data_IF_108317364854
#
_entry.id   IF_108317364854
#
_cell.length_a   1.000
_cell.length_b   1.000
_cell.length_c   1.000
_cell.angle_alpha   90.00
_cell.angle_beta   90.00
_cell.angle_gamma   90.00
#
_symmetry.space_group_name_H-M   'P 1'
#
loop_
_entity.id
_entity.type
_entity.pdbx_description
1 polymer ?
#
# COMPACT_ATOMS: atom_id res chain seq x y z
N UNK A 1 20.46 0.55 -31.09
CA UNK A 1 20.89 1.48 -32.15
C UNK A 1 19.84 2.08 -33.28
N UNK A 2 19.07 0.68 -34.02
CA UNK A 2 18.66 1.28 -34.98
C UNK A 2 17.06 1.80 -34.92
N UNK A 3 16.53 1.27 -33.69
CA UNK A 3 14.85 1.82 -33.01
C UNK A 3 15.89 3.26 -32.52
N UNK A 4 16.82 3.72 -32.11
CA UNK A 4 16.59 5.29 -31.59
C UNK A 4 17.13 6.40 -32.26
N UNK A 5 17.72 5.67 -33.65
CA UNK A 5 17.52 6.91 -34.99
C UNK A 5 15.57 6.60 -35.96
N UNK A 6 14.96 5.93 -35.30
CA UNK A 6 13.89 6.18 -35.95
C UNK A 6 12.65 6.83 -35.12
N UNK A 7 13.10 6.62 -33.50
CA UNK A 7 12.57 7.34 -32.61
C UNK A 7 12.79 9.16 -32.32
N UNK A 8 14.18 9.33 -32.72
CA UNK A 8 14.42 10.65 -32.71
C UNK A 8 13.70 11.34 -33.71
N UNK A 9 13.78 10.91 -35.24
CA UNK A 9 13.28 11.42 -36.47
C UNK A 9 11.88 11.72 -36.22
N UNK A 10 10.95 10.95 -35.76
CA UNK A 10 9.68 10.77 -35.04
C UNK A 10 9.03 11.55 -34.24
N UNK A 11 10.28 12.04 -33.11
CA UNK A 11 10.34 13.61 -32.08
C UNK A 11 9.97 14.54 -32.62
N UNK A 12 11.32 14.67 -33.56
CA UNK A 12 11.38 16.16 -34.35
C UNK A 12 10.18 16.31 -35.52
N UNK A 13 10.04 15.31 -36.13
CA UNK A 13 8.93 15.62 -36.76
C UNK A 13 7.05 15.57 -36.16
N UNK A 14 7.15 15.41 -34.97
CA UNK A 14 6.25 15.16 -34.21
C UNK A 14 6.39 17.05 -33.47
N UNK A 15 7.38 17.65 -33.37
CA UNK A 15 7.32 18.78 -32.49
C UNK A 15 7.43 19.74 -33.91
N UNK A 16 7.82 19.43 -35.05
CA UNK A 16 7.22 20.49 -36.55
C UNK A 16 6.14 20.23 -36.69
N UNK A 17 5.25 19.46 -36.40
CA UNK A 17 3.93 19.10 -36.82
C UNK A 17 2.61 19.96 -35.65
N UNK A 18 3.38 19.44 -34.65
CA UNK A 18 2.77 20.35 -33.16
C UNK A 18 3.34 20.80 -32.12
N UNK A 19 3.89 21.75 -31.84
CA UNK A 19 5.27 22.40 -30.97
C UNK A 19 4.14 22.57 -29.84
N UNK A 20 2.99 22.60 -29.77
CA UNK A 20 2.11 22.85 -28.53
C UNK A 20 2.40 21.71 -27.39
N UNK A 21 2.38 20.84 -28.06
CA UNK A 21 2.44 19.21 -26.89
C UNK A 21 3.99 18.86 -26.90
N UNK A 22 3.93 18.53 -25.58
CA UNK A 22 4.98 17.78 -25.21
C UNK A 22 5.33 16.26 -25.52
N UNK A 23 6.43 16.15 -25.89
CA UNK A 23 6.66 14.77 -26.41
C UNK A 23 7.74 14.28 -25.27
N UNK A 24 7.47 12.73 -25.09
CA UNK A 24 8.08 11.83 -24.45
C UNK A 24 8.22 10.47 -24.69
N UNK A 25 9.54 10.39 -24.64
CA UNK A 25 10.39 9.17 -25.15
C UNK A 25 11.06 8.11 -24.21
N UNK A 26 10.85 7.55 -23.82
CA UNK A 26 11.47 6.33 -22.11
C UNK A 26 12.59 5.99 -22.22
N UNK A 27 13.39 5.58 -23.98
CA UNK A 27 14.39 5.62 -23.38
C UNK A 27 15.38 6.59 -23.77
N UNK A 28 14.63 7.65 -23.94
CA UNK A 28 15.62 8.72 -23.90
C UNK A 28 16.33 9.83 -22.89
N UNK A 29 15.90 9.09 -22.03
CA UNK A 29 15.85 9.49 -20.48
C UNK A 29 16.39 11.17 -20.05
N UNK A 30 17.38 11.89 -20.28
CA UNK A 30 17.52 12.68 -20.38
C UNK A 30 18.32 13.70 -21.33
N UNK A 31 18.19 12.67 -22.36
CA UNK A 31 18.65 13.52 -23.57
C UNK A 31 17.43 14.67 -24.09
N UNK A 32 18.22 15.36 -24.77
CA UNK A 32 17.49 16.31 -25.39
C UNK A 32 16.00 16.23 -26.30
N UNK A 33 15.83 14.72 -26.90
CA UNK A 33 14.39 14.35 -27.61
C UNK A 33 13.49 14.30 -26.52
N UNK A 34 13.08 14.73 -25.50
CA UNK A 34 12.39 14.36 -24.78
C UNK A 34 12.53 15.72 -23.31
N UNK A 35 10.64 15.77 -23.66
CA UNK A 35 10.19 17.12 -22.67
C UNK A 35 10.03 16.42 -21.24
N UNK A 36 10.14 15.29 -20.98
CA UNK A 36 9.94 14.69 -19.24
C UNK A 36 10.79 13.40 -19.64
N UNK A 37 11.07 13.39 -18.19
CA UNK A 37 12.21 12.53 -18.46
C UNK A 37 11.67 11.23 -17.60
N UNK A 38 11.42 9.58 -18.34
CA UNK A 38 9.89 9.27 -18.45
C UNK A 38 10.67 7.62 -17.87
N UNK A 39 11.92 7.09 -17.48
CA UNK A 39 12.41 6.06 -17.14
C UNK A 39 11.11 5.09 -16.28
N UNK A 40 11.44 3.44 -16.97
CA UNK A 40 10.85 2.66 -16.51
C UNK A 40 11.61 1.89 -15.46
N UNK A 41 11.08 1.52 -14.07
CA UNK A 41 12.01 0.92 -12.98
C UNK A 41 12.91 1.39 -12.41
N UNK A 42 13.07 2.75 -12.48
CA UNK A 42 13.96 3.48 -11.83
C UNK A 42 14.33 3.02 -10.45
N UNK A 43 15.77 2.99 -9.87
CA UNK A 43 15.74 2.38 -8.23
C UNK A 43 16.10 3.79 -7.59
N UNK A 44 15.36 3.61 -6.52
CA UNK A 44 15.57 5.01 -5.08
C UNK A 44 16.49 5.67 -5.69
N UNK A 45 17.77 5.08 -5.83
CA UNK A 45 19.17 5.91 -5.62
C UNK A 45 19.09 7.33 -7.03
N UNK A 46 18.54 6.69 -7.88
CA UNK A 46 18.13 7.52 -9.08
C UNK A 46 17.42 8.44 -9.09
N UNK A 47 16.21 8.26 -8.73
CA UNK A 47 15.18 9.02 -8.21
C UNK A 47 15.55 10.09 -6.80
N UNK A 48 16.17 9.65 -6.05
CA UNK A 48 16.64 10.36 -4.35
C UNK A 48 18.03 11.17 -5.65
N UNK A 49 18.30 11.32 -6.12
CA UNK A 49 19.59 11.98 -7.24
C UNK A 49 19.04 12.90 -7.99
N UNK A 50 18.10 12.50 -8.71
CA UNK A 50 17.25 13.11 -9.74
C UNK A 50 16.37 14.51 -8.50
N UNK A 51 15.96 14.11 -7.58
CA UNK A 51 15.42 15.05 -6.95
C UNK A 51 15.79 16.20 -6.50
N UNK A 52 17.52 15.64 -5.88
CA UNK A 52 17.80 16.67 -5.43
C UNK A 52 18.93 17.82 -6.05
N UNK A 53 18.63 17.12 -8.10
CA UNK A 53 19.34 18.10 -9.09
C UNK A 53 19.19 18.86 -9.22
N UNK A 54 18.44 19.66 -8.99
CA UNK A 54 17.47 20.88 -9.13
C UNK A 54 17.37 21.23 -10.54
N UNK A 55 17.31 19.72 -11.22
CA UNK A 55 16.68 20.39 -12.80
C UNK A 55 15.03 20.21 -12.69
N UNK A 56 15.14 21.06 -13.76
CA UNK A 56 13.11 21.55 -14.18
C UNK A 56 12.86 20.55 -14.60
N UNK A 57 12.82 19.79 -15.75
CA UNK A 57 12.13 18.63 -16.47
C UNK A 57 11.61 18.09 -15.36
N UNK A 58 9.85 17.64 -16.06
CA UNK A 58 9.30 16.43 -14.85
C UNK A 58 9.80 15.28 -15.07
N UNK A 59 9.73 14.38 -13.72
CA UNK A 59 10.52 13.06 -13.75
C UNK A 59 9.08 12.14 -13.31
N UNK A 60 8.37 12.03 -14.40
CA UNK A 60 7.53 10.61 -14.38
C UNK A 60 7.60 9.37 -14.65
N UNK A 61 7.60 8.52 -13.95
CA UNK A 61 8.17 7.05 -14.59
C UNK A 61 6.70 6.34 -15.34
N UNK A 62 7.57 5.79 -16.32
CA UNK A 62 6.60 5.07 -17.42
C UNK A 62 5.87 3.87 -16.53
N UNK A 63 6.56 3.11 -15.92
CA UNK A 63 6.35 2.10 -14.91
C UNK A 63 6.95 1.84 -13.71
N UNK A 64 6.66 1.46 -12.64
CA UNK A 64 6.95 1.60 -11.54
C UNK A 64 6.61 0.50 -10.62
N UNK A 65 6.66 0.06 -9.31
CA UNK A 65 5.71 -0.56 -8.32
C UNK A 65 5.52 -1.95 -8.84
N UNK A 66 5.81 -2.59 -9.90
CA UNK A 66 5.42 -3.91 -10.70
C UNK A 66 5.35 -5.27 -9.11
N UNK A 67 3.57 -5.11 -9.46
CA UNK A 67 2.95 -5.75 -8.72
C UNK A 67 2.68 -7.12 -8.45
N UNK A 68 3.70 -8.03 -9.13
CA UNK A 68 3.35 -9.09 -9.24
C UNK A 68 4.60 -10.06 -7.74
N UNK A 69 3.26 -10.99 -7.50
CA UNK A 69 3.41 -11.72 -6.58
C UNK A 69 3.19 -11.12 -4.88
N UNK A 70 4.47 -10.96 -4.29
CA UNK A 70 4.51 -10.41 -3.02
C UNK A 70 5.83 -9.30 -3.44
N UNK A 71 5.68 -8.59 -4.49
CA UNK A 71 6.69 -7.77 -4.58
C UNK A 71 5.51 -6.00 -4.42
N UNK A 72 5.94 -4.51 -4.89
CA UNK A 72 5.39 -3.39 -4.42
C UNK A 72 5.83 -2.62 -3.04
N UNK A 73 7.03 -3.33 -2.65
CA UNK A 73 7.50 -2.93 -1.00
C UNK A 73 7.99 -1.92 -1.36
N UNK A 74 8.18 -1.01 -0.31
CA UNK A 74 9.01 0.73 0.14
C UNK A 74 8.34 1.68 -1.09
N UNK A 75 7.07 1.26 -0.93
CA UNK A 75 6.05 1.88 -1.90
C UNK A 75 6.06 3.38 -1.07
N UNK A 76 5.68 3.70 0.23
CA UNK A 76 5.52 5.01 1.13
C UNK A 76 7.14 5.53 1.22
N UNK A 77 8.14 5.10 1.03
CA UNK A 77 9.52 5.62 0.99
C UNK A 77 9.25 6.15 -0.37
N UNK A 78 9.14 5.51 -1.33
CA UNK A 78 9.08 6.21 -2.56
C UNK A 78 8.14 7.36 -2.95
N UNK A 79 6.99 7.40 -2.34
CA UNK A 79 5.76 8.31 -2.45
C UNK A 79 6.56 9.74 -1.54
N UNK A 80 7.11 9.05 -0.27
CA UNK A 80 7.83 10.28 0.50
C UNK A 80 8.50 11.28 -0.31
N UNK A 81 9.35 10.96 -0.85
CA UNK A 81 10.56 11.60 -1.28
C UNK A 81 9.70 12.11 -2.58
N UNK A 82 8.75 11.41 -3.48
CA UNK A 82 7.99 12.38 -4.72
C UNK A 82 7.39 13.46 -4.03
N UNK A 83 6.60 13.05 -2.84
CA UNK A 83 5.75 14.38 -2.73
C UNK A 83 7.16 15.57 -1.96
N UNK A 84 8.25 15.39 -1.43
CA UNK A 84 8.94 16.29 -1.01
C UNK A 84 9.91 16.69 -2.28
N UNK A 85 9.76 16.60 -3.68
CA UNK A 85 9.97 17.18 -4.58
C UNK A 85 9.19 17.74 -5.47
N UNK A 86 9.73 18.87 -6.29
CA UNK A 86 8.80 19.11 -7.27
C UNK A 86 8.88 19.20 -8.83
N UNK A 87 10.11 18.41 -8.29
CA UNK A 87 10.29 17.83 -10.16
C UNK A 87 9.90 16.43 -9.98
N UNK A 88 9.82 15.89 -9.27
CA UNK A 88 9.03 14.32 -9.24
C UNK A 88 7.50 14.62 -9.19
N UNK A 89 7.04 13.69 -10.65
CA UNK A 89 5.45 14.10 -10.34
C UNK A 89 5.05 12.53 -10.38
N UNK A 90 5.70 11.89 -10.26
CA UNK A 90 4.97 10.48 -9.52
C UNK A 90 4.96 9.59 -11.08
N UNK A 91 4.38 8.52 -11.25
CA UNK A 91 4.62 7.51 -12.32
C UNK A 91 3.50 6.57 -12.54
N UNK A 92 3.87 5.50 -13.05
CA UNK A 92 2.23 4.37 -13.78
C UNK A 92 2.64 3.04 -13.51
N UNK A 93 1.47 2.66 -12.19
CA UNK A 93 2.23 1.20 -11.51
C UNK A 93 1.90 0.10 -12.65
N UNK A 94 2.94 -0.75 -12.67
CA UNK A 94 2.81 -1.95 -13.44
C UNK A 94 2.06 -2.82 -12.33
N UNK A 95 0.83 -3.28 -12.71
CA UNK A 95 -0.08 -2.42 -13.50
C UNK A 95 -1.27 -2.30 -12.66
N UNK A 96 -2.62 -1.92 -12.56
CA UNK A 96 -3.68 -1.33 -12.24
C UNK A 96 -4.57 -3.24 -12.19
N UNK A 97 -4.62 -4.16 -13.28
CA UNK A 97 -5.62 -5.11 -13.30
C UNK A 97 -4.83 -6.41 -13.77
N UNK A 98 -4.86 -7.62 -13.11
CA UNK A 98 -4.44 -8.53 -13.57
C UNK A 98 -4.70 -8.92 -15.36
N UNK A 99 -4.00 -8.88 -16.52
CA UNK A 99 -4.61 -9.17 -17.83
C UNK A 99 -4.59 -11.18 -17.67
N UNK A 100 -5.98 -11.29 -17.33
CA UNK A 100 -5.90 -12.49 -17.25
C UNK A 100 -7.40 -12.62 -17.71
N UNK A 101 -7.37 -14.08 -18.52
CA UNK A 101 -9.16 -14.61 -19.09
C UNK A 101 -9.20 -15.43 -18.12
N UNK A 102 -10.56 -16.12 -17.75
CA UNK A 102 -11.46 -17.24 -17.14
C UNK A 102 -11.48 -18.31 -17.86
N UNK A 103 -10.76 -19.20 -17.40
CA UNK A 103 -10.89 -20.38 -18.15
C UNK A 103 -11.52 -21.25 -16.98
N UNK A 104 -11.65 -22.92 -17.94
CA UNK A 104 -11.96 -23.68 -16.86
C UNK A 104 -10.70 -25.34 -17.24
N UNK A 105 -10.39 -26.29 -16.66
CA UNK A 105 -9.92 -27.32 -16.70
C UNK A 105 -10.45 -28.15 -17.45
N UNK A 106 -10.24 -28.53 -18.99
CA UNK A 106 -10.73 -29.32 -19.69
C UNK A 106 -10.01 -30.00 -21.09
N UNK A 107 -10.60 -31.59 -20.58
CA UNK A 107 -10.91 -32.27 -19.60
C UNK A 107 -10.50 -32.77 -18.20
N UNK A 108 -11.39 -32.12 -17.46
CA UNK A 108 -10.72 -31.89 -15.87
C UNK A 108 -11.74 -32.05 -14.86
N UNK A 109 -11.81 -31.46 -13.50
CA UNK A 109 -12.51 -31.40 -12.61
C UNK A 109 -12.90 -29.99 -12.71
N UNK A 110 -13.25 -29.08 -13.70
CA UNK A 110 -13.52 -28.05 -14.06
C UNK A 110 -13.24 -27.00 -13.27
N UNK A 111 -12.36 -27.05 -12.63
CA UNK A 111 -11.49 -25.77 -11.86
C UNK A 111 -11.49 -24.85 -12.96
N UNK A 112 -11.64 -23.43 -12.31
CA UNK A 112 -11.34 -21.75 -12.53
C UNK A 112 -10.13 -21.70 -12.24
N UNK A 113 -9.54 -21.38 -13.63
CA UNK A 113 -8.03 -20.59 -13.31
C UNK A 113 -7.98 -20.06 -14.64
N UNK A 114 -7.50 -18.82 -14.20
CA UNK A 114 -7.28 -17.26 -14.50
C UNK A 114 -5.62 -17.56 -16.10
N UNK A 115 -5.67 -17.39 -17.30
CA UNK A 115 -4.63 -17.49 -17.99
C UNK A 115 -4.27 -16.44 -19.16
N UNK A 116 -3.61 -16.37 -19.21
CA UNK A 116 -2.83 -14.66 -20.25
C UNK A 116 -2.34 -15.55 -21.58
N UNK A 117 -2.04 -14.43 -22.50
CA UNK A 117 -0.88 -14.69 -23.59
C UNK A 117 -1.45 -15.84 -24.60
N UNK A 118 -0.46 -16.47 -25.69
CA UNK A 118 -0.60 -17.37 -26.20
C UNK A 118 -1.05 -18.91 -25.71
N UNK A 119 -1.36 -18.82 -24.38
CA UNK A 119 -1.06 -20.33 -23.11
C UNK A 119 -2.74 -20.24 -22.74
N UNK A 120 -3.46 -19.43 -23.81
CA UNK A 120 -4.85 -20.16 -23.12
C UNK A 120 -5.55 -21.45 -23.75
N UNK A 121 -6.41 -21.98 -22.94
CA UNK A 121 -6.62 -23.31 -23.44
C UNK A 121 -5.32 -24.50 -22.78
N UNK A 122 -4.20 -24.25 -22.32
CA UNK A 122 -3.29 -25.46 -21.64
C UNK A 122 -2.95 -25.03 -20.18
N UNK A 123 -3.72 -25.73 -19.62
CA UNK A 123 -3.51 -25.79 -18.33
C UNK A 123 -2.43 -26.78 -17.83
N UNK A 124 -2.06 -27.40 -18.83
CA UNK A 124 -0.55 -28.18 -18.65
C UNK A 124 0.69 -27.26 -18.18
N UNK A 125 0.74 -26.30 -19.05
CA UNK A 125 1.47 -25.38 -19.15
C UNK A 125 1.88 -24.77 -17.78
N UNK A 126 0.92 -24.83 -16.56
CA UNK A 126 0.75 -24.68 -15.13
C UNK A 126 1.65 -25.36 -14.14
N UNK A 127 1.61 -27.08 -15.04
CA UNK A 127 2.15 -28.08 -14.36
C UNK A 127 3.63 -28.65 -15.27
N UNK A 128 3.85 -27.93 -15.73
CA UNK A 128 5.20 -28.37 -16.88
C UNK A 128 5.88 -27.34 -15.88
N UNK A 129 5.78 -26.06 -15.46
CA UNK A 129 6.79 -24.85 -15.46
C UNK A 129 6.46 -24.61 -13.80
N UNK A 130 7.27 -25.78 -13.10
CA UNK A 130 7.19 -25.56 -11.58
C UNK A 130 8.44 -24.71 -11.13
N UNK A 131 7.72 -23.41 -11.01
CA UNK A 131 8.72 -22.45 -10.06
C UNK A 131 8.88 -21.19 -11.12
N UNK A 132 8.48 -21.25 -12.37
CA UNK A 132 8.15 -19.91 -13.33
C UNK A 132 6.89 -18.98 -12.56
N UNK A 133 7.75 -17.79 -12.63
CA UNK A 133 6.55 -16.76 -11.96
C UNK A 133 5.06 -16.31 -12.84
N UNK A 134 4.36 -16.59 -12.47
CA UNK A 134 2.73 -16.02 -12.85
C UNK A 134 3.33 -14.50 -13.74
N UNK A 135 3.99 -14.74 -15.01
CA UNK A 135 3.59 -13.33 -15.85
C UNK A 135 2.05 -12.97 -15.90
N UNK A 136 1.86 -11.48 -15.90
CA UNK A 136 0.41 -11.75 -16.25
C UNK A 136 -0.39 -11.83 -14.92
N UNK A 137 0.02 -11.81 -13.93
CA UNK A 137 -0.73 -11.37 -12.84
C UNK A 137 -0.24 -10.37 -11.74
N UNK A 138 0.10 -9.61 -12.56
CA UNK A 138 0.68 -7.57 -12.31
C UNK A 138 -0.09 -6.76 -11.63
N UNK A 139 -1.45 -6.73 -11.66
CA UNK A 139 -2.54 -5.52 -11.20
C UNK A 139 -2.30 -5.81 -10.04
N UNK A 140 -2.69 -4.70 -9.04
CA UNK A 140 -2.89 -4.44 -7.70
C UNK A 140 -4.38 -5.05 -7.62
N UNK A 141 -5.42 -5.07 -8.80
CA UNK A 141 -6.65 -5.85 -8.53
C UNK A 141 -6.32 -6.96 -9.62
N UNK A 142 -6.85 -8.27 -9.23
CA UNK A 142 -6.69 -9.48 -9.57
C UNK A 142 -8.20 -9.66 -11.02
N UNK A 143 -7.56 -10.47 -11.67
CA UNK A 143 -8.40 -10.99 -12.98
C UNK A 143 -10.51 -10.62 -12.69
N UNK A 144 -10.56 -10.90 -11.37
CA UNK A 144 -11.81 -11.09 -10.60
C UNK A 144 -12.73 -9.83 -10.09
N UNK A 145 -11.45 -8.88 -10.38
CA UNK A 145 -11.77 -7.49 -9.71
C UNK A 145 -11.52 -7.58 -7.83
N UNK A 146 -10.94 -8.55 -7.85
CA UNK A 146 -10.81 -8.35 -6.14
C UNK A 146 -9.67 -7.78 -5.85
N UNK A 147 -9.30 -6.50 -4.87
CA UNK A 147 -8.46 -6.20 -4.72
C UNK A 147 -7.34 -7.12 -3.78
N UNK A 148 -5.99 -6.97 -4.45
CA UNK A 148 -4.94 -7.64 -4.08
C UNK A 148 -4.10 -6.67 -2.82
N UNK A 149 -3.23 -7.36 -2.09
CA UNK A 149 -2.84 -6.42 -0.78
C UNK A 149 -2.19 -5.30 -1.01
N UNK A 150 -1.38 -5.50 -2.12
CA UNK A 150 -0.20 -4.17 -2.46
C UNK A 150 -1.80 -2.97 -2.69
N UNK A 151 -2.84 -3.00 -3.25
CA UNK A 151 -3.69 -2.11 -3.39
C UNK A 151 -4.22 -1.12 -2.48
N UNK A 152 -4.63 -2.29 -0.92
CA UNK A 152 -4.37 -1.29 0.02
C UNK A 152 -3.06 -0.38 0.48
N UNK A 153 -2.29 -0.54 0.38
CA UNK A 153 -0.79 0.06 0.35
C UNK A 153 -1.00 1.44 -0.28
N UNK A 154 -1.16 1.05 -1.41
CA UNK A 154 -1.54 2.35 -2.29
C UNK A 154 -2.22 2.95 -2.41
N UNK A 155 -3.48 2.63 -1.47
CA UNK A 155 -4.92 3.18 -1.07
C UNK A 155 -4.25 4.09 0.00
N UNK A 156 -3.50 3.68 0.84
CA UNK A 156 -3.25 4.61 2.10
C UNK A 156 -2.29 5.63 1.73
N UNK A 157 -1.19 5.34 0.52
CA UNK A 157 -0.08 6.02 0.47
C UNK A 157 -0.63 7.32 -0.49
N UNK A 158 -1.40 7.11 -1.73
CA UNK A 158 -2.22 7.90 -2.10
C UNK A 158 -3.50 8.78 -1.93
N UNK A 159 -3.15 8.92 -0.58
CA UNK A 159 -4.50 9.62 0.15
C UNK A 159 -3.86 10.98 0.15
N UNK A 160 -4.90 11.90 -0.17
CA UNK A 160 -4.82 13.67 -0.31
C UNK A 160 -4.92 14.36 1.43
N UNK A 161 -5.39 13.62 1.86
CA UNK A 161 -5.37 13.94 2.92
C UNK A 161 -4.80 13.12 4.36
N UNK A 162 -3.56 13.86 4.44
CA UNK A 162 -2.61 13.44 5.41
C UNK A 162 -2.73 13.68 6.96
N UNK A 163 -2.67 12.96 8.03
CA UNK A 163 -2.56 13.32 9.47
C UNK A 163 -1.54 13.09 10.14
N UNK A 164 -0.48 13.76 10.96
CA UNK A 164 0.36 14.07 11.69
C UNK A 164 -0.29 14.44 13.33
N UNK A 165 0.81 13.69 13.98
CA UNK A 165 0.61 13.66 15.28
C UNK A 165 1.63 15.25 15.28
N UNK A 166 1.05 15.97 16.41
CA UNK A 166 2.11 16.95 16.56
C UNK A 166 1.86 17.83 18.48
N UNK A 167 0.79 17.51 19.35
CA UNK A 167 1.09 17.50 20.36
C UNK A 167 -0.44 16.65 20.98
N UNK A 168 0.33 15.64 21.22
CA UNK A 168 -1.04 14.61 21.29
C UNK A 168 -1.71 14.70 23.08
N UNK A 169 -0.79 15.37 23.50
CA UNK A 169 -0.88 15.41 25.02
C UNK A 169 -2.12 16.82 25.34
N UNK A 170 -2.27 17.50 24.50
CA UNK A 170 -3.64 18.40 24.17
C UNK A 170 -4.31 18.10 23.01
N UNK A 171 -4.48 16.96 22.93
CA UNK A 171 -5.15 16.41 21.29
C UNK A 171 -5.11 16.98 20.16
N UNK A 172 -3.81 17.54 19.92
CA UNK A 172 -3.48 17.88 19.04
C UNK A 172 -2.68 18.03 17.42
N UNK A 173 -3.23 17.51 16.37
CA UNK A 173 -2.81 16.67 15.63
C UNK A 173 -2.63 17.81 14.03
N UNK A 174 -1.75 17.90 13.10
CA UNK A 174 -1.80 18.66 12.05
C UNK A 174 -2.90 17.77 10.80
N UNK A 175 -3.02 18.39 9.96
CA UNK A 175 -3.65 18.05 8.57
C UNK A 175 -3.80 18.79 7.72
N UNK A 176 -2.91 17.89 6.53
CA UNK A 176 -2.32 18.69 5.67
C UNK A 176 -3.35 18.38 4.12
N UNK A 177 -4.06 19.25 3.45
CA UNK A 177 -4.84 18.71 2.11
C UNK A 177 -3.67 19.28 0.91
N UNK A 178 -3.63 17.92 0.34
CA UNK A 178 -3.15 17.81 -0.96
C UNK A 178 -3.79 17.73 -2.67
N UNK A 179 -4.85 18.04 -2.10
CA UNK A 179 -5.91 18.12 -3.76
C UNK A 179 -5.54 19.53 -3.36
N UNK A 180 -5.76 19.59 -5.15
CA UNK A 180 -5.30 20.50 -6.16
C UNK A 180 -6.35 21.47 -5.97
N UNK A 181 -7.59 21.02 -5.86
CA UNK A 181 -8.85 21.69 -6.39
C UNK A 181 -9.95 21.48 -4.91
N UNK A 182 -9.82 21.00 -4.34
CA UNK A 182 -10.74 20.17 -3.16
C UNK A 182 -10.26 20.91 -2.10
N UNK A 183 -11.58 21.35 -1.37
CA UNK A 183 -11.55 21.98 0.40
C UNK A 183 -12.05 21.35 1.05
N UNK A 184 -11.37 20.66 2.31
CA UNK A 184 -11.86 19.77 3.09
C UNK A 184 -12.97 19.77 3.69
N UNK A 185 -13.47 21.23 3.60
CA UNK A 185 -14.53 21.25 3.88
C UNK A 185 -15.83 20.04 3.29
N UNK A 186 -15.62 19.87 1.99
CA UNK A 186 -16.19 18.73 1.81
C UNK A 186 -16.16 17.51 1.83
N UNK A 187 -15.84 17.31 2.96
CA UNK A 187 -15.94 15.90 3.89
C UNK A 187 -16.08 15.81 5.51
N UNK A 188 -16.60 14.68 5.61
CA UNK A 188 -16.65 14.57 6.92
C UNK A 188 -15.29 13.68 7.59
N UNK A 189 -15.16 14.06 8.83
CA UNK A 189 -14.09 14.17 10.08
C UNK A 189 -14.45 13.18 10.66
N UNK A 190 -13.97 12.32 11.35
CA UNK A 190 -13.92 11.39 13.01
C UNK A 190 -12.69 11.20 13.27
N UNK A 191 -12.93 10.85 14.85
CA UNK A 191 -11.67 10.24 15.11
C UNK A 191 -12.37 9.27 16.21
N UNK A 192 -12.06 8.12 16.82
CA UNK A 192 -12.05 6.94 17.64
C UNK A 192 -10.69 6.33 18.34
N UNK A 193 -10.82 7.03 19.58
CA UNK A 193 -9.76 5.79 20.46
C UNK A 193 -10.10 4.40 20.59
N UNK A 194 -9.02 3.55 20.32
CA UNK A 194 -8.73 2.45 20.74
C UNK A 194 -7.84 2.39 21.53
N UNK A 195 -8.74 1.36 23.07
CA UNK A 195 -7.82 0.82 24.34
C UNK A 195 -7.77 -0.99 24.07
N UNK A 196 -6.59 -1.23 23.30
CA UNK A 196 -6.37 -2.64 23.40
C UNK A 196 -7.04 -3.65 22.33
N UNK A 197 -7.20 -2.32 21.51
CA UNK A 197 -7.93 -3.18 19.98
C UNK A 197 -9.33 -2.61 20.40
N UNK A 198 -9.87 -2.19 21.08
CA UNK A 198 -11.32 -2.01 21.57
C UNK A 198 -11.93 -0.72 21.70
N UNK A 199 -12.82 -0.43 21.01
CA UNK A 199 -13.47 1.07 20.78
C UNK A 199 -13.85 1.40 22.63
N UNK A 200 -12.99 2.69 22.45
CA UNK A 200 -12.66 3.41 23.74
C UNK A 200 -13.76 4.47 24.02
N UNK A 201 -13.08 5.82 22.74
CA UNK A 201 -14.43 6.61 22.66
C UNK A 201 -14.17 7.17 21.08
N UNK A 202 -15.03 8.15 20.46
CA UNK A 202 -15.18 8.25 19.53
C UNK A 202 -15.64 9.92 19.49
N UNK A 203 -15.46 10.92 18.41
CA UNK A 203 -16.24 12.40 18.00
C UNK A 203 -15.73 12.18 16.48
N UNK A 204 -16.22 13.19 16.33
CA UNK A 204 -16.11 14.18 15.17
C UNK A 204 -15.70 15.84 15.30
N UNK A 205 -14.83 15.99 14.17
CA UNK A 205 -14.96 17.48 14.36
C UNK A 205 -15.02 17.62 12.58
N UNK A 206 -14.17 19.40 12.45
CA UNK A 206 -14.90 20.05 11.04
C UNK A 206 -13.53 20.50 10.69
N UNK A 207 -13.27 20.21 9.37
CA UNK A 207 -11.80 21.14 8.70
C UNK A 207 -12.59 21.77 7.50
N UNK A 208 -12.15 23.11 7.26
CA UNK A 208 -12.10 23.83 6.29
C UNK A 208 -10.22 24.18 5.93
N UNK A 209 -9.96 23.77 5.02
CA UNK A 209 -8.75 23.78 4.50
C UNK A 209 -8.62 23.62 3.13
N UNK A 210 -7.99 24.71 2.47
CA UNK A 210 -7.61 25.07 1.13
C UNK A 210 -6.65 23.91 0.27
N UNK A 211 -6.76 24.03 -1.00
CA UNK A 211 -5.41 22.69 -1.60
C UNK A 211 -4.50 23.40 -1.76
N UNK A 212 -3.08 22.46 -0.84
CA UNK A 212 -2.23 22.83 -0.19
C UNK A 212 -1.59 23.37 0.84
N UNK A 213 -2.57 23.44 1.22
CA UNK A 213 -2.53 23.79 2.67
C UNK A 213 -2.59 23.24 3.81
N UNK A 214 -1.59 23.46 5.12
CA UNK A 214 -1.87 22.83 6.34
C UNK A 214 -2.49 23.35 7.78
N UNK A 215 -3.04 22.83 8.42
CA UNK A 215 -3.63 23.24 10.06
C UNK A 215 -3.21 22.78 10.94
N UNK A 216 -3.11 23.15 11.92
CA UNK A 216 -3.29 22.45 13.57
C UNK A 216 -4.98 22.42 13.60
N UNK A 217 -4.91 20.99 13.96
CA UNK A 217 -6.78 20.98 14.86
C UNK A 217 -6.64 20.38 16.04
N UNK A 218 -7.41 21.26 16.97
CA UNK A 218 -7.37 20.61 18.49
C UNK A 218 -8.72 19.45 18.40
N UNK A 219 -8.13 18.14 18.74
CA UNK A 219 -9.64 17.19 18.93
C UNK A 219 -9.84 17.39 20.37
N UNK A 220 -11.17 17.01 20.61
CA UNK A 220 -11.86 16.88 22.29
C UNK A 220 -11.41 15.65 22.28
N UNK A 221 -10.07 15.01 22.50
CA UNK A 221 -10.12 13.91 23.30
C UNK A 221 -9.98 13.21 24.46
N UNK A 222 -10.38 12.39 24.90
CA UNK A 222 -10.86 11.75 26.58
C UNK A 222 -9.60 11.74 27.04
N UNK A 223 -8.96 12.17 28.16
CA UNK A 223 -7.79 11.97 29.03
C UNK A 223 -7.37 10.37 29.15
N UNK A 224 -6.18 10.04 28.68
CA UNK A 224 -5.49 9.06 28.43
C UNK A 224 -4.94 8.20 29.61
N UNK A 225 -5.60 7.25 30.61
CA UNK A 225 -4.84 6.93 31.35
C UNK A 225 -4.27 5.88 31.00
N UNK A 226 -2.59 6.34 32.47
CA UNK A 226 -1.41 5.48 32.65
C UNK A 226 -1.46 4.48 33.03
N UNK A 227 -2.50 3.62 32.58
CA UNK A 227 -2.78 2.36 32.82
C UNK A 227 -2.31 1.06 32.57
N UNK A 228 -1.13 1.55 31.76
CA UNK A 228 -0.08 -0.14 31.23
C UNK A 228 -0.90 -0.16 29.75
N UNK A 229 -2.53 0.22 29.91
CA UNK A 229 -2.37 -0.48 28.44
C UNK A 229 -2.44 0.47 27.29
N UNK A 230 -2.42 0.00 25.82
CA UNK A 230 -2.01 0.68 24.99
C UNK A 230 -3.77 1.69 24.09
N UNK A 231 -3.26 3.07 24.20
CA UNK A 231 -3.98 3.28 23.58
C UNK A 231 -4.06 3.71 22.29
N UNK A 232 -4.81 4.19 20.78
CA UNK A 232 -4.41 4.47 19.34
C UNK A 232 -5.83 5.08 19.47
N UNK A 233 -5.14 6.68 18.79
CA UNK A 233 -6.19 7.34 17.76
C UNK A 233 -6.26 6.96 16.27
N UNK A 234 -7.09 6.56 15.94
CA UNK A 234 -7.47 7.04 14.48
C UNK A 234 -8.33 7.64 14.06
N UNK A 235 -8.43 8.65 12.83
CA UNK A 235 -8.45 9.62 12.61
C UNK A 235 -8.65 8.85 10.93
N UNK A 236 -10.17 9.54 10.66
CA UNK A 236 -10.75 9.06 9.24
C UNK A 236 -11.53 10.39 8.90
N UNK A 237 -11.50 10.53 7.23
CA UNK A 237 -12.00 11.26 6.51
C UNK A 237 -12.91 10.91 5.31
N UNK A 238 -14.15 11.12 5.43
CA UNK A 238 -15.61 10.06 4.81
C UNK A 238 -15.75 11.48 3.96
N UNK A 239 -16.08 10.54 2.66
CA UNK A 239 -17.41 11.50 1.37
C UNK A 239 -18.66 11.97 2.12
N UNK A 240 -18.75 13.18 2.28
CA UNK A 240 -20.10 14.09 2.34
C UNK A 240 -20.93 13.57 1.04
N UNK A 241 -20.86 13.38 0.47
CA UNK A 241 -21.89 13.44 -0.99
C UNK A 241 -21.29 12.23 -2.12
N UNK A 242 -22.16 11.50 -2.85
CA UNK A 242 -21.90 10.91 -3.56
C UNK A 242 -21.67 10.75 -4.76
N UNK A 243 -20.83 10.28 -5.98
CA UNK A 243 -20.44 10.37 -7.11
C UNK A 243 -21.20 9.22 -7.43
N UNK A 244 -21.09 9.35 -9.16
CA UNK A 244 -21.39 8.07 -9.83
C UNK A 244 -20.18 7.27 -9.55
N UNK A 245 -19.60 7.28 -9.03
CA UNK A 245 -18.24 6.10 -8.51
C UNK A 245 -17.87 5.83 -7.07
N UNK A 246 -18.16 6.76 -6.30
CA UNK A 246 -17.65 6.61 -4.85
C UNK A 246 -18.76 7.00 -4.00
N UNK A 247 -19.74 6.07 -3.60
CA UNK A 247 -20.68 5.73 -2.41
C UNK A 247 -20.41 7.43 -1.44
N UNK A 248 -21.93 7.52 -0.58
CA UNK A 248 -21.75 8.50 0.40
C UNK A 248 -20.71 7.74 1.62
N UNK A 249 -20.19 8.82 2.65
CA UNK A 249 -19.39 7.94 3.76
C UNK A 249 -18.12 7.07 3.17
N UNK A 250 -17.77 6.83 1.89
CA UNK A 250 -16.56 6.30 1.66
C UNK A 250 -15.73 6.93 2.16
N UNK A 251 -14.50 6.08 2.96
CA UNK A 251 -13.57 6.42 3.71
C UNK A 251 -12.34 7.11 2.71
N UNK A 252 -11.95 8.11 2.57
CA UNK A 252 -11.07 8.98 1.75
C UNK A 252 -9.33 9.04 2.10
N UNK A 253 -9.75 8.70 3.42
CA UNK A 253 -8.44 8.47 4.68
C UNK A 253 -8.54 8.30 5.48
N UNK A 254 -7.50 7.97 6.21
CA UNK A 254 -7.19 7.50 7.48
C UNK A 254 -5.83 7.30 8.11
N UNK A 255 -5.78 7.65 9.50
CA UNK A 255 -4.00 7.49 10.05
C UNK A 255 -4.51 6.62 11.64
N UNK A 256 -3.34 5.96 11.99
CA UNK A 256 -3.49 5.24 12.89
C UNK A 256 -2.29 6.21 14.38
N UNK A 257 -2.57 6.92 15.36
CA UNK A 257 -1.63 7.30 16.18
C UNK A 257 -1.63 6.78 17.48
N UNK A 258 -0.11 6.31 17.70
CA UNK A 258 -0.37 5.21 19.10
C UNK A 258 0.18 6.76 19.79
N UNK A 259 -0.96 6.67 21.29
CA UNK A 259 -1.12 7.79 22.20
C UNK A 259 -0.49 7.67 23.34
N UNK A 260 0.01 6.50 23.80
CA UNK A 260 0.89 6.39 24.76
C UNK A 260 1.96 5.61 24.70
N UNK A 261 2.87 5.28 25.81
CA UNK A 261 3.82 4.28 26.18
C UNK A 261 3.19 2.46 26.17
N UNK A 262 2.11 2.46 26.82
CA UNK A 262 1.58 1.31 27.11
C UNK A 262 1.40 0.73 26.16
N UNK A 263 1.73 -0.91 26.29
CA UNK A 263 0.99 -1.98 25.53
C UNK A 263 0.37 -3.31 25.84
N UNK A 264 -0.20 -3.72 24.81
CA UNK A 264 -1.37 -4.91 25.27
C UNK A 264 -0.86 -5.90 26.14
N UNK A 265 0.49 -6.45 25.51
CA UNK A 265 1.45 -7.62 26.20
C UNK A 265 2.34 -7.36 27.16
N UNK A 266 1.91 -5.44 27.65
CA UNK A 266 2.92 -5.61 28.99
C UNK A 266 1.48 -6.06 30.25
N UNK A 267 0.33 -5.92 30.29
CA UNK A 267 -1.11 -6.36 30.82
C UNK A 267 -1.09 -8.00 30.98
N UNK A 268 -0.70 -8.66 29.63
CA UNK A 268 -0.78 -9.83 30.18
C UNK A 268 0.54 -10.64 31.58
N UNK A 269 -0.81 -11.35 32.28
CA UNK A 269 -0.12 -12.24 33.35
C UNK A 269 0.74 -13.44 32.95
N UNK A 270 2.05 -13.33 33.51
CA UNK A 270 2.95 -14.52 33.05
C UNK A 270 1.63 -15.67 33.80
N UNK A 271 1.88 -16.33 32.79
CA UNK A 271 0.71 -17.99 33.06
C UNK A 271 1.76 -18.68 33.84
N UNK A 272 1.24 -19.00 35.05
CA UNK A 272 1.54 -20.20 36.42
C UNK A 272 1.86 -21.69 35.87
N UNK A 273 1.29 -21.84 34.41
CA UNK A 273 1.33 -23.16 34.29
C UNK A 273 2.74 -24.12 34.08
N UNK A 274 2.83 -24.94 34.25
CA UNK A 274 3.76 -25.69 33.94
C UNK A 274 4.25 -26.20 32.59
N UNK A 275 4.90 -25.84 31.90
CA UNK A 275 5.59 -25.94 30.87
C UNK A 275 6.06 -27.25 30.25
N UNK A 276 5.58 -28.49 29.93
CA UNK A 276 5.59 -29.86 29.58
C UNK A 276 6.60 -29.18 28.06
N UNK A 277 7.64 -30.13 27.79
CA UNK A 277 8.48 -30.33 26.44
C UNK A 277 9.30 -31.51 25.93
N UNK A 278 9.16 -32.41 25.24
CA UNK A 278 9.77 -33.23 24.21
C UNK A 278 10.24 -33.06 22.60
N UNK A 279 11.61 -33.45 22.86
CA UNK A 279 12.17 -33.66 21.42
C UNK A 279 12.32 -34.66 20.89
N UNK A 280 11.66 -35.26 20.06
CA UNK A 280 11.97 -36.39 19.14
C UNK A 280 11.87 -35.78 17.53
N UNK A 281 12.94 -36.58 16.99
CA UNK A 281 13.41 -36.37 15.53
C UNK A 281 13.12 -35.09 15.03
N UNK A 282 14.15 -33.90 15.32
CA UNK A 282 14.53 -32.34 15.82
C UNK A 282 12.56 -31.82 15.59
N UNK A 283 11.78 -32.43 16.15
CA UNK A 283 10.42 -31.59 16.20
C UNK A 283 10.34 -31.51 18.27
N UNK A 284 10.28 -29.93 18.35
CA UNK A 284 9.87 -30.11 19.63
C UNK A 284 8.60 -30.05 19.80
N UNK A 285 8.18 -30.92 20.81
CA UNK A 285 6.68 -30.59 21.12
C UNK A 285 6.41 -29.85 22.28
N UNK A 286 5.63 -29.27 22.41
CA UNK A 286 5.20 -28.33 23.60
C UNK A 286 3.86 -28.84 24.36
N UNK A 287 3.26 -28.49 25.71
CA UNK A 287 2.41 -28.29 26.16
C UNK A 287 2.19 -27.48 27.53
N UNK A 288 1.54 -26.94 27.45
CA UNK A 288 1.01 -26.20 29.06
C UNK A 288 -0.70 -26.05 29.13
N UNK A 289 -0.86 -25.39 30.55
CA UNK A 289 -2.68 -25.42 30.83
C UNK A 289 -3.15 -25.08 29.39
N UNK A 290 -2.69 -24.07 28.53
CA UNK A 290 -3.20 -22.97 27.93
C UNK A 290 -2.93 -22.96 26.25
N UNK A 291 -1.75 -23.54 26.71
CA UNK A 291 -0.89 -23.45 24.73
C UNK A 291 -0.40 -25.06 24.79
N UNK A 292 -0.72 -26.13 23.02
CA UNK A 292 0.10 -26.74 22.67
C UNK A 292 0.98 -26.55 21.43
N UNK A 293 1.83 -27.06 21.21
CA UNK A 293 2.33 -26.95 19.74
C UNK A 293 3.50 -27.47 19.26
N UNK A 294 4.09 -27.42 18.12
CA UNK A 294 5.15 -28.02 17.57
C UNK A 294 5.79 -27.34 16.90
N UNK A 295 7.27 -27.40 16.58
CA UNK A 295 8.49 -26.95 16.05
C UNK A 295 9.38 -27.51 15.25
N UNK A 296 9.70 -27.40 14.40
CA UNK A 296 10.73 -28.29 13.95
C UNK A 296 11.99 -27.81 13.65
N UNK A 297 12.63 -27.63 14.56
CA UNK A 297 13.82 -26.84 14.53
C UNK A 297 15.44 -26.75 14.17
N UNK A 298 14.36 -28.29 13.34
CA UNK A 298 16.19 -28.21 11.86
C UNK A 298 15.67 -26.56 10.86
N UNK A 299 14.22 -26.38 10.38
CA UNK A 299 13.99 -25.39 9.90
C UNK A 299 13.37 -24.14 10.72
N UNK A 300 13.62 -24.24 12.11
CA UNK A 300 12.82 -22.91 12.83
C UNK A 300 11.28 -22.93 12.38
N UNK A 301 10.96 -23.76 12.26
CA UNK A 301 9.41 -23.82 11.53
C UNK A 301 7.92 -24.10 12.65
N UNK A 302 7.36 -23.34 13.03
CA UNK A 302 6.37 -23.76 13.60
C UNK A 302 4.86 -24.18 12.89
N UNK A 303 5.19 -25.78 13.48
CA UNK A 303 4.13 -27.35 12.51
C UNK A 303 2.90 -26.66 12.87
N UNK A 304 2.44 -26.34 14.34
CA UNK A 304 1.32 -26.99 15.20
C UNK A 304 1.02 -25.93 16.12
N UNK A 305 0.35 -25.13 16.41
CA UNK A 305 0.06 -24.68 17.68
C UNK A 305 -2.15 -25.16 17.89
N UNK A 306 -1.88 -25.14 19.24
CA UNK A 306 -3.64 -25.10 19.50
C UNK A 306 -3.30 -24.14 21.13
N UNK A 307 -4.91 -23.72 21.09
CA UNK A 307 -5.03 -22.83 22.01
C UNK A 307 -6.38 -23.12 22.66
N UNK A 308 -6.80 -22.18 23.64
CA UNK A 308 -8.07 -22.57 23.94
C UNK A 308 -9.27 -21.89 23.39
N UNK A 309 -8.30 -20.91 22.03
CA UNK A 309 -9.39 -20.21 21.28
C UNK A 309 -9.60 -20.81 19.98
N UNK A 310 -9.36 -21.58 19.54
CA UNK A 310 -8.64 -22.86 18.31
C UNK A 310 -10.67 -23.66 18.38
N UNK A 311 -10.83 -23.94 19.75
CA UNK A 311 -12.52 -25.00 19.76
C UNK A 311 -13.45 -24.13 19.25
N UNK A 312 -13.42 -22.66 19.16
CA UNK A 312 -14.87 -22.46 18.74
C UNK A 312 -14.85 -21.82 17.63
N UNK A 313 -14.29 -22.76 16.53
CA UNK A 313 -14.57 -22.16 15.42
C UNK A 313 -16.09 -23.23 15.21
#
# INVERSE_FOLDING_TARGET
QRSLVGSEMCIRDRKEYDPSRFVQFEQAWEDWNTDIVCPMYPNMWKITEYAKSGKQRPFIMCEYAHAQGNSNGNFKDLWDVIYDSPNLQGGFIWDFMDQGFKMKTEPGDGRIYWTYNGKMGSYKWLEDRKGELNTGTDGLISANGIPKPQAYEVKKVYQYIQFNAKDLSKGIVSIRNRYDFTNLNEYAFTWEVYKNGEKFSTGNFNVELKPHAEKEVRLNLPVIPEDGNEYFLNLYAYTKVATDLIPVHYEVAKEQIKLNRGSFFASLSACSGKLSYETKDNVLSFQSDAVSGKIDLKKGCLLYTSDAADDRI
#
